data_IF_801775778954
#
_entry.id   IF_801775778954
#
_cell.length_a   1.000
_cell.length_b   1.000
_cell.length_c   1.000
_cell.angle_alpha   90.00
_cell.angle_beta   90.00
_cell.angle_gamma   90.00
#
_symmetry.space_group_name_H-M   'P 1'
#
loop_
_entity.id
_entity.type
_entity.pdbx_description
1 polymer ?
#
# COMPACT_ATOMS: atom_id res chain seq x y z
N UNK A 1 14.05 -3.18 -6.71
CA UNK A 1 12.28 -2.26 -6.23
C UNK A 1 12.72 -1.17 -8.00
N UNK A 2 11.67 -0.75 -8.32
CA UNK A 2 12.09 -0.16 -9.42
C UNK A 2 11.53 1.75 -9.38
N UNK A 3 10.41 1.34 -8.45
CA UNK A 3 9.28 2.56 -8.66
C UNK A 3 10.32 3.90 -7.28
N UNK A 4 11.03 3.35 -6.18
CA UNK A 4 11.98 4.60 -5.90
C UNK A 4 10.75 5.55 -5.05
N UNK A 5 9.55 5.11 -4.77
CA UNK A 5 9.24 5.92 -3.71
C UNK A 5 9.88 6.24 -2.11
N UNK A 6 10.48 6.81 -1.96
CA UNK A 6 10.91 7.70 -0.78
C UNK A 6 9.85 8.10 0.63
N UNK A 7 10.19 8.14 1.76
CA UNK A 7 9.28 9.24 2.40
C UNK A 7 8.69 10.54 2.14
N UNK A 8 7.66 10.36 2.32
CA UNK A 8 6.54 11.89 1.82
C UNK A 8 6.37 11.98 0.68
N UNK A 9 6.71 10.51 -0.23
CA UNK A 9 5.97 10.68 -2.01
C UNK A 9 4.73 10.56 -1.61
N UNK A 10 3.77 10.50 -2.39
CA UNK A 10 2.50 10.21 -2.46
C UNK A 10 2.39 8.74 -3.76
N UNK A 11 1.66 7.75 -3.58
CA UNK A 11 1.66 6.37 -4.04
C UNK A 11 -0.34 6.40 -4.36
N UNK A 12 -0.37 6.39 -5.95
CA UNK A 12 -1.71 6.20 -6.32
C UNK A 12 -1.74 4.30 -6.51
N UNK A 13 -2.80 3.34 -5.73
CA UNK A 13 -2.83 1.97 -5.76
C UNK A 13 -4.09 1.78 -6.68
N UNK A 14 -4.57 0.88 -7.99
CA UNK A 14 -5.38 0.56 -8.29
C UNK A 14 -5.92 -0.91 -7.79
N UNK A 15 -6.48 -1.46 -8.19
CA UNK A 15 -6.55 -3.28 -8.50
C UNK A 15 -7.88 -2.99 -9.40
N UNK A 16 -7.88 -4.17 -10.23
CA UNK A 16 -9.30 -5.17 -10.67
C UNK A 16 -9.20 -6.45 -10.15
N UNK A 17 -10.69 -6.42 -9.74
CA UNK A 17 -10.73 -8.04 -9.71
C UNK A 17 -11.96 -8.53 -8.66
N UNK A 18 -12.13 -9.97 -8.38
CA UNK A 18 -13.51 -9.95 -7.34
C UNK A 18 -13.48 -9.35 -6.53
N UNK A 19 -11.94 -9.38 -5.48
CA UNK A 19 -11.35 -9.21 -4.49
C UNK A 19 -10.32 -7.86 -4.45
N UNK A 20 -10.59 -7.00 -5.61
CA UNK A 20 -10.02 -5.86 -5.66
C UNK A 20 -10.46 -4.47 -4.23
N UNK A 21 -11.75 -4.46 -4.01
CA UNK A 21 -11.67 -3.81 -2.77
C UNK A 21 -10.79 -3.97 -1.39
N UNK A 22 -10.96 -5.57 -1.35
CA UNK A 22 -10.12 -6.14 -0.06
C UNK A 22 -8.60 -5.84 -0.25
N UNK A 23 -8.00 -6.30 -1.48
CA UNK A 23 -6.58 -6.04 -1.45
C UNK A 23 -6.31 -4.55 -1.34
N UNK A 24 -7.22 -3.88 -2.15
CA UNK A 24 -6.57 -2.02 -1.53
C UNK A 24 -7.02 -1.83 0.03
N UNK A 25 -7.99 -2.21 0.11
CA UNK A 25 -8.46 -1.41 1.82
C UNK A 25 -6.77 -2.26 2.59
N UNK A 26 -6.97 -3.73 2.56
CA UNK A 26 -5.43 -4.37 3.28
C UNK A 26 -3.71 -4.02 2.97
N UNK A 27 -4.04 -3.37 1.82
CA UNK A 27 -2.52 -2.65 1.26
C UNK A 27 -2.25 -1.47 1.96
N UNK A 28 -3.32 -0.76 1.84
CA UNK A 28 -3.48 0.76 2.31
C UNK A 28 -3.74 0.68 4.30
N UNK A 29 -4.30 -0.61 4.85
CA UNK A 29 -4.08 -0.71 6.24
C UNK A 29 -2.25 -1.01 6.14
N UNK A 30 -1.84 -2.17 5.83
CA UNK A 30 -0.20 -2.09 5.67
C UNK A 30 0.81 -0.98 5.83
N UNK A 31 0.27 0.30 4.61
CA UNK A 31 0.49 1.33 4.83
C UNK A 31 0.58 2.31 5.89
N UNK A 32 -0.62 2.19 6.47
CA UNK A 32 -1.13 2.84 7.34
C UNK A 32 -0.32 2.10 8.90
N UNK A 33 -0.01 0.99 9.01
CA UNK A 33 0.92 0.14 9.89
C UNK A 33 1.98 0.54 10.21
N UNK A 34 2.39 1.10 9.37
CA UNK A 34 3.92 1.06 8.29
C UNK A 34 4.40 0.34 8.21
N UNK A 35 4.16 -0.50 7.79
CA UNK A 35 4.84 -2.13 7.53
C UNK A 35 4.91 -2.97 8.69
N UNK A 36 4.25 -2.50 9.66
CA UNK A 36 5.03 -3.05 10.86
C UNK A 36 6.50 -2.93 11.27
N UNK A 37 7.09 -2.40 10.47
CA UNK A 37 7.93 -1.95 11.22
C UNK A 37 8.94 -1.64 12.50
N UNK A 38 7.90 -0.78 13.34
CA UNK A 38 7.93 -0.52 14.50
C UNK A 38 8.27 -1.55 15.40
N UNK A 39 8.55 -2.88 14.96
CA UNK A 39 8.50 -3.88 15.83
C UNK A 39 10.32 -4.72 16.02
#
# INVERSE_FOLDING_TARGET
LMLGAGNGCEVHVEAEGPDAAEAVEALTDLVNRKFDEDQ
#
